data_IF_576259363007
#
_entry.id   IF_576259363007
#
_cell.length_a   1.000
_cell.length_b   1.000
_cell.length_c   1.000
_cell.angle_alpha   90.00
_cell.angle_beta   90.00
_cell.angle_gamma   90.00
#
_symmetry.space_group_name_H-M   'P 1'
#
loop_
_entity.id
_entity.type
_entity.pdbx_description
1 polymer ?
#
# COMPACT_ATOMS: atom_id res chain seq x y z
N UNK A 1 0.17 7.88 20.74
CA UNK A 1 -0.34 8.67 19.67
C UNK A 1 -1.37 9.24 19.41
N UNK A 2 -1.52 10.22 18.65
CA UNK A 2 -3.23 10.72 18.22
C UNK A 2 -4.20 9.86 17.98
N UNK A 3 -3.87 8.91 17.56
CA UNK A 3 -5.21 7.66 16.95
C UNK A 3 -5.57 7.25 18.49
N UNK A 4 -4.44 6.91 19.00
CA UNK A 4 -4.82 5.57 19.91
C UNK A 4 -5.13 6.28 21.16
N UNK A 5 -5.19 7.79 21.41
CA UNK A 5 -5.50 9.01 22.18
C UNK A 5 -7.42 8.55 21.87
N UNK A 6 -7.28 8.78 20.71
CA UNK A 6 -9.15 9.00 19.81
C UNK A 6 -9.67 7.35 20.40
N UNK A 7 -8.69 6.39 19.83
CA UNK A 7 -9.84 5.16 20.39
C UNK A 7 -9.83 4.85 22.23
N UNK A 8 -8.93 5.78 23.17
CA UNK A 8 -8.95 5.47 24.05
C UNK A 8 -10.30 6.48 24.59
N UNK A 9 -10.47 7.49 24.25
CA UNK A 9 -11.56 8.56 24.26
C UNK A 9 -12.92 7.89 23.71
N UNK A 10 -12.87 7.30 22.68
CA UNK A 10 -14.08 6.86 22.02
C UNK A 10 -14.91 5.75 23.09
N UNK A 11 -13.39 4.53 23.57
CA UNK A 11 -14.68 3.30 24.80
C UNK A 11 -14.19 4.41 26.03
N UNK A 12 -13.89 5.22 26.44
CA UNK A 12 -14.28 5.69 27.73
C UNK A 12 -15.68 6.00 27.88
N UNK A 13 -16.59 6.87 26.68
CA UNK A 13 -17.97 7.53 26.49
C UNK A 13 -18.84 6.31 27.06
N UNK A 14 -19.54 6.77 27.66
CA UNK A 14 -20.26 6.33 28.72
C UNK A 14 -22.19 5.98 27.75
N UNK A 15 -22.03 7.19 26.72
CA UNK A 15 -23.11 7.19 26.19
C UNK A 15 -23.54 6.39 24.39
N UNK A 16 -22.11 5.72 24.26
CA UNK A 16 -22.14 4.49 23.01
C UNK A 16 -21.43 3.30 23.33
N UNK A 17 -22.05 2.59 22.59
CA UNK A 17 -20.60 1.53 22.85
C UNK A 17 -19.11 1.32 22.50
N UNK A 18 -18.78 0.80 22.89
CA UNK A 18 -16.95 0.68 22.39
C UNK A 18 -16.58 0.28 20.87
N UNK A 19 -15.54 0.59 20.54
CA UNK A 19 -14.96 0.11 19.48
C UNK A 19 -14.99 -1.14 19.43
N UNK A 20 -15.61 -1.65 18.28
CA UNK A 20 -15.28 -3.41 18.20
C UNK A 20 -14.79 -3.73 17.08
N UNK A 21 -14.12 -2.52 15.86
CA UNK A 21 -13.39 -3.07 15.17
C UNK A 21 -12.85 -1.77 14.07
N UNK A 22 -11.61 -1.65 13.85
CA UNK A 22 -11.25 -0.57 13.08
C UNK A 22 -10.94 -0.96 11.32
N UNK A 23 -11.45 -0.08 10.55
CA UNK A 23 -11.30 -0.02 9.51
C UNK A 23 -10.17 0.54 8.84
N UNK A 24 -9.23 1.14 8.32
CA UNK A 24 -8.27 1.88 7.57
C UNK A 24 -7.63 1.87 6.49
N UNK A 25 -7.55 2.48 5.95
CA UNK A 25 -6.64 2.90 4.73
C UNK A 25 -5.27 2.27 4.53
N UNK A 26 -5.30 1.26 4.04
CA UNK A 26 -3.64 0.33 3.76
C UNK A 26 -2.41 1.47 4.03
N UNK A 27 -1.99 2.65 3.53
CA UNK A 27 -1.58 3.41 4.15
C UNK A 27 -1.31 3.70 5.57
N UNK A 28 -2.09 3.91 6.46
CA UNK A 28 -2.47 4.08 7.52
C UNK A 28 -1.76 3.16 8.80
N UNK A 29 -0.36 2.42 8.39
CA UNK A 29 -0.36 1.15 9.24
C UNK A 29 0.40 1.45 10.54
N UNK A 30 -0.19 2.63 11.20
CA UNK A 30 0.06 2.55 12.59
C UNK A 30 -1.28 2.49 13.31
N UNK A 31 -2.43 1.95 12.61
CA UNK A 31 -3.32 2.09 12.97
C UNK A 31 -3.98 0.48 13.38
N UNK A 32 -3.12 -0.14 12.77
CA UNK A 32 -3.09 -1.63 12.65
C UNK A 32 -2.18 -1.96 13.97
N UNK A 33 -1.64 -1.47 14.45
CA UNK A 33 -0.60 -1.93 16.09
C UNK A 33 -1.42 -1.67 17.25
N UNK A 34 -2.48 -0.50 16.66
CA UNK A 34 -3.61 0.00 18.05
C UNK A 34 -4.53 -0.49 18.08
N UNK A 35 -5.12 -1.20 16.59
CA UNK A 35 -6.08 -2.40 16.69
C UNK A 35 -5.86 -3.57 17.38
N UNK A 36 -4.38 -3.92 17.02
CA UNK A 36 -3.58 -5.17 17.63
C UNK A 36 -3.49 -5.29 19.50
N UNK A 37 -3.18 -3.65 19.79
CA UNK A 37 -3.36 -3.60 21.22
C UNK A 37 -4.51 -3.98 22.26
N UNK A 38 -5.12 -3.70 21.26
CA UNK A 38 -6.75 -3.40 22.05
C UNK A 38 -7.27 -4.70 21.92
N UNK A 39 -7.09 -5.68 21.37
CA UNK A 39 -7.16 -7.09 20.30
C UNK A 39 -8.70 -7.12 19.83
N UNK A 40 -8.92 -5.67 18.92
CA UNK A 40 -9.92 -5.50 17.76
C UNK A 40 -9.55 -6.24 16.55
N UNK A 41 -10.29 -6.74 16.20
CA UNK A 41 -10.54 -6.74 13.97
C UNK A 41 -10.11 -5.52 13.77
N UNK A 42 -9.39 -6.11 12.48
CA UNK A 42 -8.32 -5.19 11.68
C UNK A 42 -8.74 -5.34 10.29
N UNK A 43 -9.22 -4.59 9.80
CA UNK A 43 -9.75 -4.45 8.20
C UNK A 43 -8.80 -3.25 7.88
N UNK A 44 -7.95 -3.19 6.11
CA UNK A 44 -7.53 -2.58 5.78
C UNK A 44 -8.22 -2.48 4.23
N UNK A 45 -8.39 -1.12 4.04
CA UNK A 45 -9.23 -0.44 2.76
C UNK A 45 -8.05 0.03 2.05
N UNK A 46 -8.04 -0.41 0.51
CA UNK A 46 -7.48 0.13 -0.34
C UNK A 46 -8.21 0.77 -1.47
N UNK A 47 -8.11 2.16 -1.24
CA UNK A 47 -8.85 3.16 -2.02
C UNK A 47 -8.94 3.46 -3.30
N UNK A 48 -7.95 2.95 -3.85
CA UNK A 48 -7.57 3.14 -5.34
C UNK A 48 -7.71 1.37 -6.01
N UNK A 49 -7.48 1.33 -7.47
CA UNK A 49 -8.01 0.09 -8.23
C UNK A 49 -7.50 -0.97 -8.01
N UNK A 50 -7.28 -2.07 -8.04
CA UNK A 50 -7.24 -3.15 -7.39
C UNK A 50 -5.89 -3.92 -7.99
N UNK A 51 -5.81 -3.68 -9.82
CA UNK A 51 -4.28 -3.36 -10.78
C UNK A 51 -3.13 -2.12 -9.91
N UNK A 52 -3.71 -1.38 -9.34
CA UNK A 52 -2.82 -0.58 -8.80
C UNK A 52 -2.02 -1.32 -7.54
N UNK A 53 -2.85 -1.88 -6.68
CA UNK A 53 -3.03 -2.55 -5.82
C UNK A 53 -2.09 -3.47 -6.19
N UNK A 54 -2.03 -4.76 -7.14
CA UNK A 54 -1.07 -5.68 -7.59
C UNK A 54 0.50 -4.76 -7.56
N UNK A 55 0.14 -3.72 -8.65
CA UNK A 55 1.16 -2.78 -9.03
C UNK A 55 2.75 -2.60 -7.75
N UNK A 56 1.86 -2.56 -6.49
CA UNK A 56 2.49 -2.34 -5.22
C UNK A 56 3.05 -3.59 -4.82
N UNK A 57 2.35 -4.61 -4.78
CA UNK A 57 2.18 -6.12 -4.00
C UNK A 57 3.63 -6.60 -5.15
N UNK A 58 4.14 -5.94 -6.26
CA UNK A 58 5.33 -6.89 -7.14
C UNK A 58 6.46 -5.92 -6.90
N UNK A 59 6.16 -5.32 -6.30
CA UNK A 59 7.52 -4.37 -5.94
C UNK A 59 9.17 -5.01 -5.92
N UNK A 60 9.08 -6.27 -4.98
CA UNK A 60 10.09 -7.09 -4.88
C UNK A 60 10.07 -7.85 -6.28
N UNK A 61 9.17 -8.28 -7.06
CA UNK A 61 9.91 -9.11 -8.23
C UNK A 61 10.30 -7.94 -9.59
N UNK A 62 10.00 -6.79 -9.36
CA UNK A 62 10.79 -5.56 -10.15
C UNK A 62 11.91 -5.73 -9.44
N UNK A 63 11.91 -5.47 -8.23
CA UNK A 63 13.55 -5.17 -7.98
C UNK A 63 14.44 -6.17 -7.85
N UNK A 64 14.18 -7.84 -7.68
CA UNK A 64 14.60 -8.91 -7.87
C UNK A 64 15.53 -9.77 -9.88
N UNK A 65 14.06 -8.47 -10.71
CA UNK A 65 14.77 -8.64 -11.91
C UNK A 65 15.45 -7.71 -11.87
N UNK A 66 15.63 -6.77 -11.13
CA UNK A 66 16.86 -5.79 -11.66
C UNK A 66 15.83 -4.84 -12.27
N UNK A 67 14.66 -4.51 -12.77
CA UNK A 67 14.20 -3.40 -13.28
C UNK A 67 13.74 -2.29 -12.75
N UNK A 68 13.48 -2.21 -11.63
CA UNK A 68 13.94 -0.92 -10.10
C UNK A 68 15.00 -1.21 -9.14
N UNK A 69 15.03 -0.07 -8.61
CA UNK A 69 15.37 1.16 -8.75
C UNK A 69 15.46 1.48 -10.34
N UNK A 70 15.52 2.69 -11.09
CA UNK A 70 16.12 3.22 -11.93
C UNK A 70 17.58 3.21 -11.39
N UNK A 71 18.40 3.50 -12.87
CA UNK A 71 19.75 3.54 -12.46
C UNK A 71 20.20 4.84 -12.85
N UNK A 72 19.47 5.74 -13.89
CA UNK A 72 19.37 6.88 -14.42
C UNK A 72 18.87 7.62 -14.55
N UNK A 73 18.75 9.19 -14.50
CA UNK A 73 17.39 9.82 -14.72
C UNK A 73 17.40 9.60 -15.71
N UNK A 74 17.85 9.65 -17.00
CA UNK A 74 17.77 9.41 -18.21
C UNK A 74 16.70 8.07 -18.79
N UNK A 75 16.64 6.76 -18.03
CA UNK A 75 15.99 6.23 -18.35
C UNK A 75 14.55 6.73 -17.99
N UNK A 76 14.19 8.06 -17.56
CA UNK A 76 12.39 8.59 -17.71
C UNK A 76 12.51 9.13 -19.09
N UNK A 77 13.42 9.40 -19.62
CA UNK A 77 12.56 9.86 -21.13
C UNK A 77 13.63 8.95 -22.18
N UNK A 78 14.03 8.24 -22.21
CA UNK A 78 14.73 7.42 -23.18
C UNK A 78 14.07 6.40 -23.45
N UNK A 79 12.88 5.79 -23.30
CA UNK A 79 12.01 4.77 -23.74
C UNK A 79 11.57 3.79 -22.30
N UNK A 80 13.17 4.03 -21.45
CA UNK A 80 12.98 2.43 -20.73
C UNK A 80 11.65 2.05 -19.92
N UNK A 81 10.87 3.38 -19.57
CA UNK A 81 9.53 3.08 -18.87
C UNK A 81 8.53 2.42 -20.10
N UNK A 82 8.72 2.29 -21.20
CA UNK A 82 7.87 1.58 -22.01
C UNK A 82 8.16 0.52 -22.29
N UNK A 83 9.30 -0.22 -21.46
CA UNK A 83 9.85 -1.61 -21.57
C UNK A 83 8.19 -2.39 -21.07
N UNK A 84 7.96 -3.45 -21.87
CA UNK A 84 6.68 -4.13 -21.48
C UNK A 84 7.36 -5.13 -20.07
N UNK A 85 7.10 -5.26 -19.14
CA UNK A 85 7.09 -6.59 -17.86
C UNK A 85 6.18 -7.45 -17.94
N UNK A 86 6.54 -8.68 -18.53
CA UNK A 86 5.79 -9.53 -18.70
C UNK A 86 6.12 -10.34 -17.51
N UNK A 87 5.25 -11.85 -17.46
CA UNK A 87 5.14 -12.76 -16.50
C UNK A 87 4.67 -12.18 -15.51
N UNK A 88 3.99 -11.06 -14.91
CA UNK A 88 3.66 -10.29 -13.76
C UNK A 88 2.07 -10.93 -13.16
N UNK A 89 2.14 -11.97 -12.06
CA UNK A 89 0.75 -12.45 -11.85
C UNK A 89 -0.27 -11.46 -11.37
N UNK A 90 -1.56 -11.83 -12.18
CA UNK A 90 -2.86 -11.21 -12.29
C UNK A 90 -2.47 -9.66 -13.27
N UNK A 91 -1.50 -9.50 -13.92
CA UNK A 91 -1.15 -8.13 -14.79
C UNK A 91 -0.68 -8.53 -16.37
N UNK A 92 -1.72 -8.13 -17.05
CA UNK A 92 -1.15 -8.46 -18.26
C UNK A 92 -1.05 -7.28 -19.43
N UNK A 93 -0.43 -7.37 -19.92
CA UNK A 93 0.09 -6.12 -21.28
C UNK A 93 0.29 -4.75 -19.99
N UNK A 94 1.39 -4.86 -18.98
CA UNK A 94 1.89 -4.01 -18.37
C UNK A 94 3.40 -3.50 -19.02
N UNK A 95 3.43 -1.86 -19.05
CA UNK A 95 4.80 -1.33 -18.92
C UNK A 95 5.30 -1.39 -17.93
N UNK A 96 6.62 -0.72 -17.74
CA UNK A 96 7.13 -0.33 -16.54
C UNK A 96 6.92 1.02 -15.93
N UNK A 97 6.15 2.02 -17.20
CA UNK A 97 5.43 2.89 -16.45
C UNK A 97 4.12 2.86 -16.03
N UNK A 98 3.24 1.77 -15.68
CA UNK A 98 2.49 1.55 -15.63
C UNK A 98 1.99 1.05 -13.85
N UNK A 99 3.56 0.93 -13.63
CA UNK A 99 2.81 0.13 -12.42
C UNK A 99 4.05 2.31 -11.57
N UNK A 100 3.47 1.59 -10.29
CA UNK A 100 3.65 2.90 -9.32
C UNK A 100 4.77 3.87 -9.12
N UNK A 101 4.93 4.91 -9.26
CA UNK A 101 6.33 5.65 -9.75
C UNK A 101 7.33 5.53 -8.61
N UNK A 102 6.66 5.26 -7.20
CA UNK A 102 7.71 5.13 -5.95
C UNK A 102 8.82 3.98 -6.34
N UNK A 103 8.23 2.92 -7.34
CA UNK A 103 9.06 2.13 -7.76
C UNK A 103 10.56 2.65 -8.30
N UNK A 104 10.44 3.76 -9.08
CA UNK A 104 11.48 4.43 -9.38
C UNK A 104 12.50 4.51 -8.84
N UNK A 105 12.38 4.89 -7.60
CA UNK A 105 14.14 5.68 -6.64
C UNK A 105 14.15 4.30 -5.73
#
# INVERSE_FOLDING_TARGET
GPFRRLLAELNAARDRPPVTCVVSDLIMGFSMDAAKELGLPYVQLWTASTISYLGYRHYRLLIDRGIAPLKDMKQLTDGYLDMPVEDVPGLRSMRLRDFPTFIRT
#
